data_IF_358436829899
#
_entry.id   IF_358436829899
#
_cell.length_a   1.000
_cell.length_b   1.000
_cell.length_c   1.000
_cell.angle_alpha   90.00
_cell.angle_beta   90.00
_cell.angle_gamma   90.00
#
_symmetry.space_group_name_H-M   'P 1'
#
loop_
_entity.id
_entity.type
_entity.pdbx_description
1 polymer ?
#
# COMPACT_ATOMS: atom_id res chain seq x y z
N UNK A 1 -7.69 1.82 17.63
CA UNK A 1 -7.09 2.16 16.33
C UNK A 1 -7.29 1.37 14.85
N UNK A 2 -8.63 1.05 14.31
CA UNK A 2 -8.99 -0.18 13.55
C UNK A 2 -8.22 -0.19 12.10
N UNK A 3 -6.57 -0.19 12.17
CA UNK A 3 -6.10 -0.66 11.12
C UNK A 3 -6.45 -1.29 10.06
N UNK A 4 -7.10 -0.34 8.64
CA UNK A 4 -7.78 -1.15 7.76
C UNK A 4 -7.08 -2.17 7.06
N UNK A 5 -7.40 -3.69 7.05
CA UNK A 5 -7.07 -4.95 6.35
C UNK A 5 -5.49 -3.89 4.94
N UNK A 6 -6.53 -3.29 4.09
CA UNK A 6 -5.65 -3.20 3.00
C UNK A 6 -4.55 -2.25 2.95
N UNK A 7 -4.26 -1.59 4.31
CA UNK A 7 -3.10 -0.73 4.45
C UNK A 7 -2.30 -1.69 5.36
N UNK A 8 -2.69 -2.28 5.92
CA UNK A 8 -1.92 -3.40 6.29
C UNK A 8 -1.30 -4.30 5.18
N UNK A 9 -1.80 -4.66 4.43
CA UNK A 9 -0.95 -5.38 3.11
C UNK A 9 -0.31 -4.79 2.64
N UNK A 10 -0.55 -3.19 2.41
CA UNK A 10 0.16 -2.19 1.82
C UNK A 10 1.72 -2.17 2.82
N UNK A 11 1.66 -2.41 3.82
CA UNK A 11 2.90 -2.14 4.66
C UNK A 11 3.61 -3.39 4.77
N UNK A 12 3.06 -4.69 5.12
CA UNK A 12 3.93 -5.67 4.49
C UNK A 12 4.21 -5.81 3.39
N UNK A 13 3.76 -5.11 2.43
CA UNK A 13 4.42 -5.69 0.75
C UNK A 13 5.46 -4.47 1.00
N UNK A 14 5.38 -3.33 1.35
CA UNK A 14 7.16 -2.66 1.49
C UNK A 14 7.93 -3.41 2.56
N UNK A 15 7.74 -4.04 3.28
CA UNK A 15 8.22 -4.66 4.44
C UNK A 15 8.75 -6.06 3.51
N UNK A 16 8.07 -6.38 3.01
CA UNK A 16 8.64 -8.00 2.15
C UNK A 16 10.15 -6.99 1.25
N UNK A 17 9.89 -6.53 0.93
CA UNK A 17 10.87 -6.15 -0.03
C UNK A 17 12.21 -5.34 0.73
N UNK A 18 11.94 -4.77 1.84
CA UNK A 18 12.77 -4.27 2.39
C UNK A 18 13.95 -5.35 3.35
N UNK A 19 13.01 -6.56 4.03
CA UNK A 19 13.59 -7.53 4.72
C UNK A 19 14.03 -8.75 3.81
N UNK A 20 14.03 -8.40 2.53
CA UNK A 20 13.56 -9.51 0.99
C UNK A 20 13.56 -11.28 1.56
N UNK A 21 12.07 -10.63 2.46
CA UNK A 21 11.16 -11.92 2.77
C UNK A 21 9.79 -11.76 2.24
N UNK A 22 9.36 -13.14 1.85
CA UNK A 22 7.89 -13.01 1.83
C UNK A 22 7.46 -13.84 3.08
N UNK A 23 6.50 -12.73 3.32
CA UNK A 23 5.53 -12.92 4.73
C UNK A 23 3.95 -12.24 3.97
N UNK A 24 3.46 -11.77 3.13
CA UNK A 24 1.95 -11.88 2.83
C UNK A 24 1.20 -13.25 2.51
N UNK A 25 0.52 -13.89 2.58
CA UNK A 25 0.17 -15.33 2.41
C UNK A 25 -1.71 -15.17 1.45
N UNK A 26 -1.28 -14.24 0.19
CA UNK A 26 -2.36 -14.17 -1.02
C UNK A 26 -4.15 -15.16 -0.82
N UNK A 27 -3.54 -16.16 -0.69
CA UNK A 27 -4.48 -17.00 -0.03
C UNK A 27 -5.15 -17.19 1.05
N UNK A 28 -4.38 -17.08 2.29
CA UNK A 28 -5.44 -17.12 3.42
C UNK A 28 -5.80 -15.85 3.55
N UNK A 29 -5.33 -14.48 3.09
CA UNK A 29 -6.41 -12.97 2.62
C UNK A 29 -7.47 -13.30 1.78
N UNK A 30 -7.17 -13.68 0.84
CA UNK A 30 -8.49 -14.25 -0.05
C UNK A 30 -9.58 -14.89 0.77
N UNK A 31 -9.36 -16.02 1.13
CA UNK A 31 -10.47 -17.08 2.08
C UNK A 31 -10.96 -15.93 2.81
N UNK A 32 -10.07 -15.16 4.33
CA UNK A 32 -10.87 -14.26 4.77
C UNK A 32 -11.54 -13.62 4.04
N UNK A 33 -11.11 -12.76 3.52
CA UNK A 33 -11.66 -11.68 2.76
C UNK A 33 -11.72 -11.42 1.09
N UNK A 34 -13.03 -12.32 1.03
CA UNK A 34 -13.15 -12.66 -0.49
C UNK A 34 -13.48 -11.27 -1.36
N UNK A 35 -13.75 -10.31 -1.19
CA UNK A 35 -13.62 -8.70 -1.47
C UNK A 35 -12.42 -8.51 -2.05
N UNK A 36 -11.19 -8.80 -1.47
CA UNK A 36 -9.92 -8.48 -2.19
C UNK A 36 -9.43 -8.97 -3.54
N UNK A 37 -10.43 -10.11 -3.57
CA UNK A 37 -10.18 -11.10 -5.08
C UNK A 37 -11.10 -10.03 -6.43
N UNK A 38 -11.81 -8.81 -5.63
CA UNK A 38 -12.53 -8.09 -7.30
C UNK A 38 -11.52 -7.47 -7.90
N UNK A 39 -11.35 -6.90 -9.37
CA UNK A 39 -10.83 -5.96 -9.65
C UNK A 39 -10.95 -4.80 -9.44
N UNK A 40 -10.61 -4.47 -9.11
CA UNK A 40 -10.05 -2.67 -8.55
C UNK A 40 -8.63 -2.13 -8.57
N UNK A 41 -8.98 -0.79 -9.19
CA UNK A 41 -8.05 0.25 -9.34
C UNK A 41 -7.48 0.36 -8.34
N UNK A 42 -6.32 1.10 -8.00
CA UNK A 42 -6.02 1.39 -6.52
C UNK A 42 -5.13 2.20 -6.94
N UNK A 43 -4.87 3.56 -6.13
CA UNK A 43 -3.70 4.80 -5.78
C UNK A 43 -3.10 4.53 -4.74
N UNK A 44 -1.85 4.32 -4.55
CA UNK A 44 -1.03 4.04 -3.54
C UNK A 44 -0.33 5.38 -3.66
N UNK A 45 -0.54 6.24 -2.36
CA UNK A 45 0.89 7.71 -1.52
C UNK A 45 1.15 7.33 -0.72
N UNK A 46 2.65 7.60 -0.46
CA UNK A 46 3.91 7.33 0.79
C UNK A 46 3.70 8.52 0.84
N UNK A 47 3.96 9.30 2.35
CA UNK A 47 4.12 10.39 3.28
C UNK A 47 4.77 10.73 3.77
N UNK A 48 6.25 11.08 4.24
CA UNK A 48 7.02 10.83 4.68
C UNK A 48 7.49 12.29 5.38
N UNK A 49 6.78 12.79 7.18
CA UNK A 49 6.90 13.55 7.54
C UNK A 49 6.17 14.77 6.76
N UNK A 50 4.94 14.56 6.53
CA UNK A 50 3.91 15.22 5.53
C UNK A 50 4.11 15.62 4.45
N UNK A 51 5.29 14.63 3.68
CA UNK A 51 5.74 15.56 2.43
C UNK A 51 4.97 14.09 1.57
N UNK A 52 4.93 14.39 0.75
CA UNK A 52 5.11 13.13 -0.65
C UNK A 52 6.57 12.29 -0.85
N UNK A 53 6.25 10.89 -0.74
CA UNK A 53 7.43 10.17 -0.95
C UNK A 53 7.75 9.03 -1.66
N UNK A 54 6.68 8.74 -2.37
CA UNK A 54 5.95 8.20 -3.65
C UNK A 54 4.58 7.87 -3.72
N UNK A 55 4.25 8.38 -5.64
CA UNK A 55 2.96 7.72 -5.52
C UNK A 55 2.64 6.67 -6.55
N UNK A 56 2.07 5.85 -6.49
CA UNK A 56 1.55 4.69 -7.57
C UNK A 56 0.11 4.84 -8.30
N UNK A 57 -0.36 4.62 -9.07
CA UNK A 57 -1.69 4.29 -9.85
C UNK A 57 -1.91 3.58 -10.52
N UNK A 58 -2.89 2.60 -10.31
CA UNK A 58 -3.14 1.41 -11.29
C UNK A 58 -4.15 2.03 -12.43
N UNK A 59 -3.15 2.44 -13.61
CA UNK A 59 -4.14 2.71 -14.92
C UNK A 59 -5.30 1.75 -15.31
N UNK A 60 -4.94 0.63 -15.52
CA UNK A 60 -6.37 -0.65 -15.83
C UNK A 60 -6.09 -1.30 -14.67
N UNK A 61 -7.53 -1.45 -14.49
CA UNK A 61 -7.76 -2.75 -13.67
C UNK A 61 -8.08 -4.13 -14.12
N UNK A 62 -6.58 -4.64 -14.25
CA UNK A 62 -6.14 -6.03 -14.54
C UNK A 62 -5.77 -6.84 -13.65
N UNK A 63 -5.70 -6.04 -12.21
CA UNK A 63 -5.09 -6.77 -11.28
C UNK A 63 -6.55 -6.68 -10.20
N UNK A 64 -6.55 -8.47 -9.37
CA UNK A 64 -7.40 -8.52 -7.82
C UNK A 64 -7.01 -6.94 -7.03
N UNK A 65 -8.07 -6.77 -6.05
CA UNK A 65 -7.46 -5.58 -5.42
C UNK A 65 -5.90 -5.68 -4.50
N UNK A 66 -6.03 -6.83 -3.81
CA UNK A 66 -4.57 -7.41 -3.50
C UNK A 66 -3.66 -7.22 -3.98
N UNK A 67 -3.65 -7.89 -5.22
CA UNK A 67 -2.50 -7.30 -6.15
C UNK A 67 -2.24 -6.46 -6.29
N UNK A 68 -2.99 -5.56 -6.82
CA UNK A 68 -3.15 -3.99 -6.81
C UNK A 68 -2.55 -3.49 -6.04
N UNK A 69 -2.93 -3.19 -4.44
CA UNK A 69 -2.54 -2.37 -3.56
C UNK A 69 -1.20 -3.23 -2.98
N UNK A 70 -0.76 -4.49 -3.50
CA UNK A 70 0.79 -5.28 -3.31
C UNK A 70 1.41 -4.35 -4.47
N UNK A 71 1.48 -3.97 -5.27
CA UNK A 71 2.18 -3.74 -6.61
C UNK A 71 2.33 -2.43 -6.63
N UNK A 72 0.85 -1.65 -6.10
CA UNK A 72 1.25 0.12 -6.09
C UNK A 72 1.91 0.18 -4.87
N UNK A 73 2.13 -0.75 -3.65
CA UNK A 73 2.87 -0.08 -2.58
C UNK A 73 4.21 -0.36 -2.89
N UNK A 74 4.61 -1.36 -3.23
CA UNK A 74 5.63 -1.31 -4.06
C UNK A 74 5.99 -0.68 -4.82
N UNK A 75 5.87 -0.17 -6.14
CA UNK A 75 5.43 0.99 -6.91
C UNK A 75 6.21 2.45 -6.20
N UNK A 76 5.43 2.31 -5.02
CA UNK A 76 5.12 3.83 -4.76
C UNK A 76 6.33 3.91 -3.59
N UNK A 77 6.91 3.07 -3.17
CA UNK A 77 8.14 2.67 -2.19
C UNK A 77 9.77 2.58 -3.11
N UNK A 78 9.99 2.36 -4.31
CA UNK A 78 10.56 1.95 -4.65
C UNK A 78 11.07 1.70 -6.18
N UNK A 79 10.22 2.42 -7.01
CA UNK A 79 9.54 2.35 -8.44
C UNK A 79 9.26 3.60 -9.18
N UNK A 80 9.23 4.56 -7.97
CA UNK A 80 8.73 5.53 -8.60
C UNK A 80 10.13 6.65 -8.62
N UNK A 81 10.03 7.20 -10.22
CA UNK A 81 10.79 7.46 -10.73
C UNK A 81 11.40 9.37 -10.47
N UNK A 82 10.40 9.94 -9.73
CA UNK A 82 10.85 10.93 -9.43
C UNK A 82 11.30 10.28 -7.62
N UNK A 83 11.15 9.85 -7.13
CA UNK A 83 11.89 9.86 -5.75
C UNK A 83 12.33 8.52 -5.70
N UNK A 84 13.56 8.57 -4.85
CA UNK A 84 14.81 7.33 -4.16
C UNK A 84 13.91 6.51 -3.45
N UNK A 85 14.35 5.18 -4.01
CA UNK A 85 14.08 3.98 -3.19
C UNK A 85 13.73 4.11 -1.13
N UNK A 86 12.82 4.01 -1.07
CA UNK A 86 12.66 4.49 0.91
C UNK A 86 13.48 3.68 1.29
N UNK A 87 14.30 3.70 2.78
CA UNK A 87 15.01 3.20 3.61
C UNK A 87 13.86 2.56 4.56
N UNK A 88 14.75 1.18 5.35
CA UNK A 88 13.65 1.03 6.60
C UNK A 88 13.38 1.61 7.29
N UNK A 89 14.56 3.11 7.42
CA UNK A 89 13.91 3.98 9.05
C UNK A 89 12.98 4.83 8.62
N UNK A 90 13.13 5.75 6.65
CA UNK A 90 12.62 6.49 6.47
C UNK A 90 10.73 5.32 6.66
N UNK A 91 10.58 4.52 6.29
CA UNK A 91 9.42 3.17 6.45
C UNK A 91 8.76 3.41 7.97
N UNK A 92 10.01 3.45 8.67
CA UNK A 92 8.82 3.35 9.89
C UNK A 92 8.08 4.92 10.43
N UNK A 93 8.40 6.16 9.32
CA UNK A 93 7.96 6.84 9.63
C UNK A 93 7.45 7.78 8.83
N UNK A 94 6.95 6.67 7.80
CA UNK A 94 5.95 6.79 6.71
C UNK A 94 4.28 6.40 6.80
N UNK A 95 3.79 7.03 6.75
CA UNK A 95 2.39 7.53 6.55
C UNK A 95 1.82 7.03 5.17
N UNK A 96 0.57 5.96 4.95
CA UNK A 96 0.21 5.12 3.76
C UNK A 96 -0.99 5.83 3.57
N UNK A 97 -1.48 6.47 2.17
CA UNK A 97 -2.70 6.68 1.95
C UNK A 97 -3.04 5.76 0.75
N UNK A 98 -3.90 5.00 0.70
CA UNK A 98 -4.69 4.08 0.04
C UNK A 98 -6.22 4.53 -0.27
N UNK A 99 -6.27 5.02 -2.11
CA UNK A 99 -7.54 5.49 -2.29
C UNK A 99 -7.63 3.94 -3.11
N UNK A 100 -9.27 3.58 -3.15
CA UNK A 100 -9.95 2.60 -4.42
C UNK A 100 -10.74 3.37 -5.29
N UNK A 101 -10.35 2.95 -6.47
CA UNK A 101 -11.43 3.73 -7.31
C UNK A 101 -12.19 2.40 -7.53
N UNK A 102 -13.59 2.76 -6.88
CA UNK A 102 -14.76 1.73 -6.69
C UNK A 102 -16.35 2.12 -8.00
N UNK A 103 -16.87 1.49 -8.60
CA UNK A 103 -17.88 2.24 -9.61
C UNK A 103 -18.97 3.17 -8.71
N UNK A 104 -18.72 3.32 -7.14
CA UNK A 104 -19.61 4.31 -6.36
C UNK A 104 -18.81 5.52 -6.64
N UNK A 105 -17.14 4.90 -7.04
CA UNK A 105 -16.92 6.32 -6.29
C UNK A 105 -15.12 6.21 -5.70
N UNK A 106 -14.51 7.01 -5.37
CA UNK A 106 -13.39 6.79 -5.16
C UNK A 106 -13.15 6.83 -3.62
N UNK A 107 -12.76 5.77 -2.76
CA UNK A 107 -12.95 5.72 -1.52
C UNK A 107 -11.24 6.01 -1.40
N UNK A 108 -10.57 6.56 -0.12
CA UNK A 108 -10.01 7.15 0.63
C UNK A 108 -9.34 6.73 1.57
N UNK A 109 -8.36 5.69 2.19
CA UNK A 109 -8.10 5.43 3.54
C UNK A 109 -6.63 5.73 4.00
N UNK A 110 -6.27 6.45 4.94
CA UNK A 110 -4.86 6.91 5.24
C UNK A 110 -4.66 6.32 6.59
N UNK A 111 -3.34 5.66 6.59
CA UNK A 111 -2.96 5.40 7.95
C UNK A 111 -1.38 6.20 8.30
N UNK A 112 -1.64 6.71 9.56
CA UNK A 112 -0.28 7.56 10.51
C UNK A 112 1.11 6.28 10.21
N UNK A 113 2.30 6.88 10.32
CA UNK A 113 3.48 6.24 11.07
C UNK A 113 3.06 5.53 11.50
N UNK A 114 4.37 4.49 11.57
CA UNK A 114 4.23 3.01 12.83
C UNK A 114 4.98 3.34 13.89
N UNK A 115 6.19 4.57 14.01
CA UNK A 115 6.25 5.21 15.17
C UNK A 115 5.62 6.97 14.95
N UNK A 116 4.54 7.22 16.41
CA UNK A 116 4.24 8.30 16.31
C UNK A 116 5.65 8.37 17.49
N UNK A 117 6.07 10.32 16.87
CA UNK A 117 6.85 10.70 17.70
C UNK A 117 6.21 10.82 18.96
N UNK A 118 6.93 10.66 20.44
CA UNK A 118 6.62 11.11 21.32
C UNK A 118 6.02 12.32 21.80
#
# INVERSE_FOLDING_TARGET
MSQSVLLNIARESIQEVLQAQESINRNKLLESYPLLGEIVATQVTLYLNGKPRGTSVSTNSEHTLLEDIILNAKRAAFQDPDFIPISTSEYLHTAIELILFTADGPISHRDDSILKEP
#
